data_IF_034089745811
#
_entry.id   IF_034089745811
#
_cell.length_a   1.000
_cell.length_b   1.000
_cell.length_c   1.000
_cell.angle_alpha   90.00
_cell.angle_beta   90.00
_cell.angle_gamma   90.00
#
_symmetry.space_group_name_H-M   'P 1'
#
loop_
_entity.id
_entity.type
_entity.pdbx_description
1 polymer ?
#
# COMPACT_ATOMS: atom_id res chain seq x y z
N UNK A 1 11.91 51.26 -7.41
CA UNK A 1 12.15 50.63 -8.17
C UNK A 1 13.00 49.84 -7.74
N UNK A 2 12.92 49.31 -6.29
CA UNK A 2 13.71 48.57 -5.73
C UNK A 2 13.43 47.73 -4.59
N UNK A 3 12.33 46.59 -5.20
CA UNK A 3 12.31 45.11 -4.53
C UNK A 3 12.15 44.06 -5.59
N UNK A 4 13.04 43.17 -5.69
CA UNK A 4 13.07 41.95 -6.51
C UNK A 4 13.98 41.31 -6.56
N UNK A 5 14.74 41.39 -5.52
CA UNK A 5 16.48 40.52 -4.95
C UNK A 5 16.62 40.05 -3.57
N UNK A 6 14.71 39.01 -3.34
CA UNK A 6 15.24 38.43 -2.30
C UNK A 6 14.20 37.32 -2.12
N UNK A 7 14.39 36.13 -3.04
CA UNK A 7 13.60 34.81 -2.79
C UNK A 7 14.59 34.04 -3.67
N UNK A 8 15.80 34.19 -3.64
CA UNK A 8 16.53 32.97 -4.62
C UNK A 8 17.45 32.04 -3.56
N UNK A 9 17.40 31.94 -2.41
CA UNK A 9 18.33 31.59 -1.69
C UNK A 9 17.20 30.26 -1.07
N UNK A 10 16.84 29.21 -1.77
CA UNK A 10 17.58 27.79 -0.46
C UNK A 10 16.85 26.60 -1.69
N UNK A 11 16.97 26.46 -2.95
CA UNK A 11 16.79 25.06 -3.26
C UNK A 11 18.44 24.45 -4.07
N UNK A 12 19.35 23.71 -2.64
CA UNK A 12 20.12 22.82 -3.34
C UNK A 12 19.55 22.22 -3.83
N UNK A 13 20.12 21.08 -4.68
CA UNK A 13 19.52 19.76 -5.10
C UNK A 13 20.18 18.92 -4.57
N UNK A 14 18.80 18.44 -3.55
CA UNK A 14 19.39 16.82 -2.83
C UNK A 14 19.66 16.17 -3.44
N UNK A 15 20.38 15.71 -3.84
CA UNK A 15 21.05 14.36 -4.44
C UNK A 15 21.38 13.94 -2.55
N UNK A 16 21.10 13.71 -2.26
CA UNK A 16 20.94 12.66 -0.85
C UNK A 16 19.49 11.89 -0.50
N UNK A 17 20.30 10.68 -0.03
CA UNK A 17 19.65 9.07 -0.08
C UNK A 17 18.19 9.87 0.84
N UNK A 18 16.80 9.08 0.21
CA UNK A 18 15.65 9.82 -0.10
C UNK A 18 15.26 9.17 1.31
N UNK A 19 15.20 9.70 2.62
CA UNK A 19 14.28 8.59 3.77
C UNK A 19 13.41 8.97 4.19
N UNK A 20 12.54 7.87 4.67
CA UNK A 20 10.92 8.11 4.63
C UNK A 20 10.73 8.59 5.75
N UNK A 21 9.83 10.13 5.42
CA UNK A 21 9.19 10.68 6.80
C UNK A 21 8.30 9.33 7.53
N UNK A 22 9.02 9.64 8.98
CA UNK A 22 7.86 8.84 9.79
C UNK A 22 6.24 10.18 9.75
N UNK A 23 6.37 11.45 9.88
CA UNK A 23 5.37 11.80 10.19
C UNK A 23 4.21 11.52 9.38
N UNK A 24 4.62 11.82 7.56
CA UNK A 24 3.60 11.35 6.60
C UNK A 24 2.88 10.25 6.84
N UNK A 25 3.91 9.02 7.23
CA UNK A 25 3.64 7.64 6.90
C UNK A 25 2.79 7.49 8.47
N UNK A 26 2.85 8.36 9.46
CA UNK A 26 1.88 7.88 10.36
C UNK A 26 0.56 8.20 10.23
N UNK A 27 0.47 10.12 9.70
CA UNK A 27 -0.48 10.84 9.18
C UNK A 27 -1.32 9.81 8.13
N UNK A 28 -1.00 9.09 7.28
CA UNK A 28 -1.59 8.39 5.98
C UNK A 28 -2.28 7.08 6.80
N UNK A 29 -1.07 6.29 7.72
CA UNK A 29 -2.00 5.20 8.77
C UNK A 29 -3.17 5.87 9.42
N UNK A 30 -3.13 6.95 10.03
CA UNK A 30 -4.14 7.15 10.75
C UNK A 30 -5.52 7.46 9.91
N UNK A 31 -5.19 7.93 8.82
CA UNK A 31 -5.96 7.74 7.71
C UNK A 31 -7.18 7.13 7.59
N UNK A 32 -5.70 5.94 6.93
CA UNK A 32 -6.19 4.58 6.53
C UNK A 32 -6.58 3.45 7.32
N UNK A 33 -6.56 3.24 8.59
CA UNK A 33 -7.22 2.61 9.95
C UNK A 33 -8.68 2.95 10.59
N UNK A 34 -9.01 4.68 10.31
CA UNK A 34 -9.66 5.21 10.77
C UNK A 34 -10.60 4.74 9.34
N UNK A 35 -10.34 4.92 8.23
CA UNK A 35 -11.49 4.59 7.04
C UNK A 35 -11.69 3.42 7.20
N UNK A 36 -10.33 2.53 7.67
CA UNK A 36 -11.39 0.92 7.42
C UNK A 36 -11.98 0.33 8.45
N UNK A 37 -11.84 1.10 9.73
CA UNK A 37 -12.90 0.57 10.80
C UNK A 37 -14.17 1.52 10.65
N UNK A 38 -14.55 2.53 9.85
CA UNK A 38 -15.69 2.96 9.66
C UNK A 38 -16.32 2.90 8.44
N UNK A 39 -15.92 2.68 7.14
CA UNK A 39 -16.41 2.04 5.33
C UNK A 39 -16.54 0.86 5.50
N UNK A 40 -17.87 0.76 4.77
CA UNK A 40 -18.23 -0.78 4.42
C UNK A 40 -17.63 -1.15 3.07
N UNK A 41 -16.87 -0.41 2.38
CA UNK A 41 -15.79 -0.64 1.15
C UNK A 41 -14.68 -1.63 1.89
N UNK A 42 -14.21 -2.20 2.88
CA UNK A 42 -13.53 -3.04 3.40
C UNK A 42 -13.97 -4.55 3.18
N UNK A 43 -15.37 -4.63 3.09
CA UNK A 43 -15.79 -6.00 2.96
C UNK A 43 -15.39 -7.18 4.47
N UNK A 44 -15.35 -6.38 5.59
CA UNK A 44 -15.24 -7.45 6.61
C UNK A 44 -14.04 -8.01 7.30
N UNK A 45 -12.71 -7.17 6.11
CA UNK A 45 -11.31 -7.55 5.88
C UNK A 45 -10.96 -7.44 7.61
N UNK A 46 -10.32 -8.63 8.11
CA UNK A 46 -9.88 -9.10 9.09
C UNK A 46 -8.40 -8.56 8.74
N UNK A 47 -7.42 -8.82 8.06
CA UNK A 47 -6.46 -7.93 7.28
C UNK A 47 -6.37 -7.85 5.63
N UNK A 48 -5.50 -6.90 5.38
CA UNK A 48 -5.51 -6.06 4.34
C UNK A 48 -4.05 -6.30 3.68
N UNK A 49 -3.98 -7.06 2.75
CA UNK A 49 -2.65 -7.38 2.07
C UNK A 49 -2.67 -6.64 0.78
N UNK A 50 -1.75 -6.04 0.75
CA UNK A 50 -1.33 -4.92 -0.78
C UNK A 50 0.20 -5.36 -1.29
N UNK A 51 -0.01 -6.12 -2.55
CA UNK A 51 1.08 -6.26 -2.94
C UNK A 51 2.26 -5.57 -3.94
N UNK A 52 2.87 -5.04 -4.27
CA UNK A 52 3.66 -3.64 -5.11
C UNK A 52 4.67 -4.57 -6.06
N UNK A 53 4.36 -4.48 -7.26
CA UNK A 53 5.13 -5.24 -8.36
C UNK A 53 6.52 -4.96 -8.31
N UNK A 54 7.42 -5.48 -8.77
CA UNK A 54 8.73 -4.63 -9.34
C UNK A 54 8.48 -3.75 -10.24
N UNK A 55 8.96 -2.66 -10.59
CA UNK A 55 9.10 -1.79 -11.67
C UNK A 55 8.81 -1.90 -13.24
N UNK A 56 8.06 -1.60 -14.09
CA UNK A 56 7.68 -2.26 -15.05
C UNK A 56 7.44 -1.18 -16.27
N UNK A 57 7.17 -1.37 -17.59
CA UNK A 57 7.02 -0.08 -18.57
C UNK A 57 5.65 -0.16 -18.38
N UNK A 58 4.54 -1.33 -17.78
CA UNK A 58 3.13 -1.33 -17.90
C UNK A 58 2.78 -0.78 -16.80
N UNK A 59 2.89 0.54 -16.71
CA UNK A 59 2.50 1.34 -15.20
C UNK A 59 0.39 1.10 -15.32
N UNK A 60 0.35 0.78 -16.10
CA UNK A 60 -1.09 1.08 -16.14
C UNK A 60 -1.68 -0.17 -15.11
N UNK A 61 -2.70 0.42 -14.16
CA UNK A 61 -3.34 -0.33 -12.76
C UNK A 61 -2.20 -0.84 -11.74
N UNK A 62 -1.56 0.38 -11.22
CA UNK A 62 -1.02 0.03 -9.74
C UNK A 62 -1.46 0.80 -9.00
N UNK A 63 -2.62 0.32 -8.33
CA UNK A 63 -2.93 1.38 -7.15
C UNK A 63 -2.20 1.05 -6.01
N UNK A 64 -1.69 -0.19 -5.88
CA UNK A 64 -0.34 -0.68 -4.89
C UNK A 64 0.72 0.02 -5.17
N UNK A 65 1.31 0.49 -5.84
CA UNK A 65 2.22 1.75 -6.17
C UNK A 65 1.94 2.91 -5.49
N UNK A 66 0.61 3.37 -5.89
CA UNK A 66 0.39 4.42 -5.99
C UNK A 66 -0.50 4.67 -3.71
N UNK A 67 -0.77 3.87 -3.45
CA UNK A 67 -0.95 3.23 -1.76
C UNK A 67 0.47 3.92 -1.64
N UNK A 68 1.81 2.76 -2.29
CA UNK A 68 3.02 2.70 -1.31
C UNK A 68 3.21 4.31 -1.54
N UNK A 69 3.13 4.90 -3.00
CA UNK A 69 3.70 6.54 -2.57
C UNK A 69 2.94 7.42 -1.43
N UNK A 70 1.63 7.27 -1.51
CA UNK A 70 1.47 7.86 -0.58
C UNK A 70 0.97 7.54 0.49
N UNK A 71 1.94 6.31 1.27
CA UNK A 71 2.35 6.24 2.42
C UNK A 71 4.16 6.66 2.96
N UNK A 72 4.56 6.68 1.32
CA UNK A 72 6.13 6.94 2.01
C UNK A 72 6.56 8.15 1.26
N UNK A 73 5.69 8.80 0.66
CA UNK A 73 6.36 9.72 -0.33
C UNK A 73 7.24 9.28 -1.02
N UNK A 74 7.22 7.94 -1.70
CA UNK A 74 7.69 7.57 -2.43
C UNK A 74 7.89 6.35 -2.79
N UNK A 75 8.21 5.78 -4.25
CA UNK A 75 7.59 4.30 -4.63
C UNK A 75 8.57 3.14 -4.11
N UNK A 76 8.22 1.81 -3.53
CA UNK A 76 8.02 1.12 -2.78
C UNK A 76 7.77 -0.26 -3.11
N UNK A 77 8.43 -0.38 -4.71
CA UNK A 77 8.36 -1.62 -5.57
C UNK A 77 8.65 -2.62 -4.50
N UNK A 78 8.39 -4.15 -5.29
CA UNK A 78 8.68 -5.14 -5.03
C UNK A 78 8.31 -5.46 -3.37
N UNK A 79 7.44 -5.20 -3.21
CA UNK A 79 6.44 -5.29 -1.76
C UNK A 79 5.59 -5.73 -1.49
N UNK A 80 5.46 -6.81 -0.68
CA UNK A 80 4.15 -6.56 0.19
C UNK A 80 3.74 -6.79 1.45
N UNK A 81 3.01 -5.67 1.70
CA UNK A 81 2.29 -4.93 2.97
C UNK A 81 0.96 -5.82 3.56
N UNK A 82 1.01 -6.48 4.70
CA UNK A 82 -0.05 -6.92 5.41
C UNK A 82 -0.79 -5.63 6.28
N UNK A 83 -1.45 -5.37 6.49
CA UNK A 83 -1.93 -4.75 7.33
C UNK A 83 -2.98 -5.22 8.34
N UNK A 84 -2.49 -5.23 9.86
CA UNK A 84 -3.51 -6.43 10.57
C UNK A 84 -4.26 -5.09 11.82
N UNK A 85 -4.94 -5.37 13.17
CA UNK A 85 -4.97 -4.59 13.53
C UNK A 85 -4.37 -3.93 14.83
N UNK A 86 -2.60 -4.78 14.91
CA UNK A 86 -2.32 -4.42 15.95
C UNK A 86 -0.62 -4.53 15.34
N UNK A 87 -0.30 -5.23 13.85
CA UNK A 87 0.40 -5.63 13.28
C UNK A 87 0.72 -4.78 12.04
N UNK A 88 1.73 -4.33 11.26
CA UNK A 88 2.02 -3.97 9.85
C UNK A 88 3.54 -4.90 9.35
N UNK A 89 2.96 -5.97 8.75
CA UNK A 89 3.84 -7.05 8.19
C UNK A 89 4.53 -6.34 6.85
N UNK A 90 5.63 -6.18 6.80
CA UNK A 90 6.17 -5.86 5.38
C UNK A 90 7.16 -6.86 4.81
N UNK A 91 6.74 -7.57 4.20
CA UNK A 91 7.98 -8.66 3.25
C UNK A 91 8.57 -7.65 2.03
N UNK A 92 9.82 -7.65 1.99
CA UNK A 92 10.83 -6.81 1.05
C UNK A 92 11.96 -7.20 0.54
N UNK A 93 12.79 -6.99 0.20
CA UNK A 93 14.14 -7.14 0.31
C UNK A 93 14.96 -6.34 1.10
N UNK A 94 16.17 -6.73 1.39
CA UNK A 94 17.12 -6.12 2.26
C UNK A 94 17.30 -5.07 2.47
N UNK A 95 17.39 -3.95 1.37
CA UNK A 95 17.21 -2.62 1.53
C UNK A 95 15.99 -1.88 1.58
N UNK A 96 14.68 -2.16 1.29
CA UNK A 96 13.01 -2.06 1.52
C UNK A 96 13.29 -2.14 3.02
N UNK A 97 13.61 -3.16 3.52
CA UNK A 97 13.34 -3.19 5.30
C UNK A 97 14.34 -2.57 6.10
N UNK A 98 15.83 -1.90 5.72
CA UNK A 98 16.38 -0.94 6.07
C UNK A 98 15.65 0.90 6.15
N UNK A 99 15.06 0.81 5.07
CA UNK A 99 14.40 2.41 5.08
C UNK A 99 13.35 1.94 6.03
N UNK A 100 12.18 1.10 6.29
CA UNK A 100 11.53 0.91 7.50
C UNK A 100 12.08 0.57 8.78
N UNK A 101 12.41 0.37 8.72
CA UNK A 101 13.55 -0.02 10.33
C UNK A 101 13.34 1.39 11.13
N UNK A 102 13.23 2.72 10.80
CA UNK A 102 13.10 3.97 11.17
C UNK A 102 11.95 4.36 11.69
N UNK A 103 10.63 3.68 11.00
CA UNK A 103 9.46 4.13 11.42
C UNK A 103 8.68 3.26 12.34
N UNK A 104 9.85 2.01 12.84
CA UNK A 104 9.14 0.89 14.43
C UNK A 104 8.47 1.87 15.19
N UNK A 105 9.89 2.79 16.06
CA UNK A 105 9.37 3.46 17.09
C UNK A 105 8.39 4.22 17.22
N UNK A 106 8.59 5.11 15.75
CA UNK A 106 7.61 6.33 16.16
C UNK A 106 6.03 6.06 15.61
N UNK A 107 5.81 4.72 14.90
CA UNK A 107 4.46 4.24 14.72
C UNK A 107 4.06 3.54 15.77
N UNK A 108 4.98 2.80 16.58
CA UNK A 108 4.67 2.18 18.06
C UNK A 108 3.72 2.85 19.27
N UNK A 109 4.41 4.19 19.43
CA UNK A 109 4.63 5.52 19.98
C UNK A 109 3.17 5.84 19.80
N UNK A 110 2.84 6.53 18.46
CA UNK A 110 1.95 7.18 17.85
C UNK A 110 0.58 6.41 17.85
N UNK A 111 0.38 5.55 17.40
CA UNK A 111 -0.63 4.49 16.80
C UNK A 111 -0.69 2.97 17.77
N UNK A 112 0.18 2.79 18.58
CA UNK A 112 0.35 1.43 19.32
C UNK A 112 0.36 0.30 17.96
N UNK A 113 0.76 0.55 17.14
CA UNK A 113 1.20 -0.81 16.02
C UNK A 113 2.70 -1.28 15.85
N UNK A 114 2.66 -2.01 16.06
CA UNK A 114 3.95 -2.77 15.79
C UNK A 114 4.16 -2.68 13.96
N UNK A 115 5.56 -2.41 13.97
CA UNK A 115 5.88 -2.96 12.50
C UNK A 115 7.01 -3.99 12.48
N UNK A 116 6.59 -5.29 11.60
CA UNK A 116 7.43 -6.87 11.95
C UNK A 116 7.84 -6.41 10.04
N UNK A 117 9.44 -6.89 9.98
CA UNK A 117 9.88 -6.90 8.79
C UNK A 117 10.76 -8.03 8.25
N UNK A 118 10.60 -8.44 7.27
CA UNK A 118 10.83 -9.87 6.75
C UNK A 118 11.56 -9.39 5.47
N UNK A 119 12.77 -9.88 5.76
CA UNK A 119 13.79 -10.03 4.27
C UNK A 119 13.72 -10.98 4.08
N UNK A 120 13.83 -10.76 2.41
CA UNK A 120 14.04 -12.11 1.52
C UNK A 120 15.18 -12.25 0.97
N UNK A 121 16.00 -13.05 1.63
CA UNK A 121 17.33 -13.42 1.18
C UNK A 121 17.74 -14.63 0.10
N UNK A 122 17.47 -13.63 -1.60
CA UNK A 122 17.50 -14.63 -2.11
C UNK A 122 16.98 -16.02 -3.05
N UNK A 123 16.09 -16.60 -2.19
CA UNK A 123 14.40 -17.35 -2.39
C UNK A 123 13.09 -16.88 -2.64
N UNK A 124 12.34 -17.71 -2.77
CA UNK A 124 11.09 -17.09 -3.16
C UNK A 124 10.54 -16.12 -2.14
N UNK A 125 10.95 -16.70 -0.85
CA UNK A 125 9.53 -15.80 0.53
C UNK A 125 8.52 -16.55 0.91
N UNK A 126 8.76 -17.94 0.24
CA UNK A 126 7.75 -18.37 0.47
C UNK A 126 7.14 -19.33 2.28
N UNK A 127 8.68 -19.48 2.87
CA UNK A 127 8.41 -19.60 4.13
C UNK A 127 8.14 -18.25 5.02
N UNK A 128 8.62 -17.48 4.49
CA UNK A 128 8.13 -15.82 5.31
C UNK A 128 6.87 -15.34 4.99
N UNK A 129 5.92 -16.08 3.89
CA UNK A 129 4.62 -15.90 3.53
C UNK A 129 4.00 -16.37 4.26
N UNK A 130 4.27 -17.69 4.65
CA UNK A 130 3.50 -18.98 5.59
C UNK A 130 3.74 -18.07 7.14
N UNK A 131 4.28 -17.45 7.29
CA UNK A 131 4.81 -17.42 8.81
C UNK A 131 3.78 -15.82 8.49
N UNK A 132 3.61 -14.73 7.89
CA UNK A 132 2.61 -14.02 7.83
C UNK A 132 1.15 -14.43 8.13
N UNK A 133 0.41 -15.34 7.13
CA UNK A 133 -0.51 -16.58 6.49
C UNK A 133 -1.18 -16.50 8.35
N UNK A 134 -0.27 -17.47 8.97
CA UNK A 134 0.37 -17.93 10.01
C UNK A 134 -0.37 -17.09 11.32
N UNK A 135 0.22 -16.15 11.70
CA UNK A 135 0.64 -14.80 12.29
C UNK A 135 -1.67 -13.89 11.76
N UNK A 136 -2.01 -13.83 10.56
CA UNK A 136 -2.91 -13.64 10.61
C UNK A 136 -4.07 -14.14 11.05
N UNK A 137 -4.28 -15.60 10.62
CA UNK A 137 -4.81 -16.69 11.29
C UNK A 137 -5.31 -16.92 13.35
N UNK A 138 -3.66 -16.82 13.65
CA UNK A 138 -3.95 -16.56 14.85
C UNK A 138 -4.23 -15.50 15.47
N UNK A 139 -4.38 -14.58 15.07
CA UNK A 139 -5.10 -12.87 15.03
C UNK A 139 -6.49 -12.51 15.00
N UNK A 140 -6.84 -14.15 13.95
CA UNK A 140 -8.62 -13.37 13.38
C UNK A 140 -9.32 -14.04 14.62
N UNK A 141 -8.81 -15.08 15.28
CA UNK A 141 -9.90 -15.47 16.53
C UNK A 141 -11.43 -16.35 15.73
N UNK A 142 -11.76 -16.00 14.46
CA UNK A 142 -12.88 -17.02 13.82
C UNK A 142 -12.10 -17.90 12.77
N UNK A 143 -13.10 -18.54 12.53
CA UNK A 143 -13.34 -19.60 11.52
C UNK A 143 -13.51 -18.88 10.10
N UNK A 144 -13.77 -17.43 10.26
CA UNK A 144 -14.10 -16.54 8.63
C UNK A 144 -13.07 -15.71 8.88
N UNK A 145 -11.92 -15.61 8.53
CA UNK A 145 -10.83 -15.14 8.37
C UNK A 145 -11.33 -14.56 6.65
N UNK A 146 -11.46 -13.34 6.67
CA UNK A 146 -11.26 -12.16 5.10
C UNK A 146 -10.25 -11.72 5.19
N UNK A 147 -9.12 -11.76 3.83
CA UNK A 147 -8.21 -11.22 3.40
C UNK A 147 -8.98 -9.95 2.41
N UNK A 148 -8.06 -8.63 2.51
CA UNK A 148 -8.64 -8.10 1.42
C UNK A 148 -7.49 -7.24 0.92
N UNK A 149 -7.26 -7.71 -0.74
CA UNK A 149 -6.24 -7.47 -1.50
C UNK A 149 -7.07 -6.69 -2.94
N UNK A 150 -5.99 -6.20 -4.15
CA UNK A 150 -6.08 -5.50 -4.75
C UNK A 150 -6.72 -6.85 -6.22
N UNK A 151 -8.15 -6.99 -6.13
CA UNK A 151 -8.17 -7.96 -7.04
C UNK A 151 -7.58 -7.69 -8.69
N UNK A 152 -7.91 -6.71 -9.60
CA UNK A 152 -7.71 -6.69 -10.61
C UNK A 152 -6.13 -6.30 -10.91
N UNK A 153 -5.19 -6.47 -10.04
CA UNK A 153 -3.61 -5.77 -10.24
C UNK A 153 -3.07 -7.67 -10.21
N UNK A 154 -2.40 -8.19 -11.52
CA UNK A 154 -1.67 -8.97 -11.57
C UNK A 154 -0.68 -8.88 -10.78
N UNK A 155 -0.54 -10.50 -10.09
CA UNK A 155 0.87 -10.54 -9.61
C UNK A 155 1.92 -10.71 -10.33
N UNK A 156 2.91 -9.40 -11.21
CA UNK A 156 4.08 -9.37 -11.43
C UNK A 156 5.44 -9.73 -10.78
N UNK A 157 5.77 -10.72 -11.37
CA UNK A 157 7.12 -11.19 -10.48
C UNK A 157 6.98 -12.24 -9.36
N UNK A 158 8.40 -12.96 -9.72
CA UNK A 158 8.47 -14.14 -8.56
C UNK A 158 7.40 -14.49 -6.90
N UNK A 159 8.45 -13.00 -6.48
CA UNK A 159 7.50 -12.82 -5.00
C UNK A 159 5.60 -12.66 -4.79
N UNK A 160 5.55 -12.22 -5.66
CA UNK A 160 4.23 -11.95 -6.14
C UNK A 160 3.36 -12.76 -6.46
N UNK A 161 3.77 -13.41 -7.48
CA UNK A 161 3.27 -14.72 -8.20
C UNK A 161 3.24 -15.55 -6.85
N UNK A 162 3.78 -16.16 -6.27
CA UNK A 162 4.23 -16.64 -4.82
C UNK A 162 3.04 -16.71 -4.22
N UNK A 163 3.12 -15.39 -3.86
CA UNK A 163 2.03 -15.00 -2.62
C UNK A 163 0.99 -14.99 -3.47
N UNK A 164 0.58 -14.38 -4.50
CA UNK A 164 -0.55 -14.86 -5.38
C UNK A 164 -1.19 -16.26 -5.05
N UNK A 165 -0.33 -16.84 -5.36
CA UNK A 165 -0.90 -18.42 -5.08
C UNK A 165 -0.70 -19.14 -3.66
N UNK A 166 -0.05 -18.64 -2.81
CA UNK A 166 -0.47 -18.78 -1.42
C UNK A 166 -1.72 -18.43 -1.05
N UNK A 167 -2.25 -17.21 -1.50
CA UNK A 167 -3.44 -16.64 -0.95
C UNK A 167 -4.46 -17.33 -1.32
N UNK A 168 -4.47 -18.12 -2.80
CA UNK A 168 -5.95 -18.35 -3.45
C UNK A 168 -5.77 -19.99 -3.03
N UNK A 169 -4.38 -20.39 -2.88
CA UNK A 169 -4.36 -21.81 -2.49
C UNK A 169 -4.74 -22.21 -0.79
N UNK A 170 -4.98 -20.98 -0.54
CA UNK A 170 -5.17 -21.35 1.38
C UNK A 170 -6.95 -21.29 1.27
N UNK A 171 -7.70 -21.61 1.98
CA UNK A 171 -9.22 -21.71 2.57
C UNK A 171 -9.79 -20.15 2.97
N UNK A 172 -8.70 -19.20 2.66
CA UNK A 172 -8.72 -17.88 3.18
C UNK A 172 -10.10 -17.74 1.78
N UNK A 173 -11.31 -16.69 2.68
CA UNK A 173 -12.33 -15.80 2.10
C UNK A 173 -11.10 -14.74 1.50
N UNK A 174 -11.15 -14.04 0.34
CA UNK A 174 -10.83 -13.23 -0.25
C UNK A 174 -11.49 -12.09 -0.64
N UNK A 175 -11.55 -10.99 -0.55
CA UNK A 175 -11.97 -9.42 -1.01
C UNK A 175 -11.38 -8.37 -1.69
N UNK A 176 -11.90 -7.89 -2.54
CA UNK A 176 -11.82 -6.71 -3.45
C UNK A 176 -11.74 -5.40 -2.83
N UNK A 177 -10.52 -4.98 -1.88
CA UNK A 177 -10.71 -3.79 -1.18
C UNK A 177 -10.37 -2.25 -1.99
N UNK A 178 -10.19 -2.39 -3.25
CA UNK A 178 -9.98 -1.65 -4.38
C UNK A 178 -10.87 -0.64 -4.06
N UNK A 179 -12.09 -0.70 -4.22
CA UNK A 179 -12.84 0.33 -3.86
C UNK A 179 -12.70 1.07 -2.39
N UNK A 180 -12.29 0.82 -1.68
CA UNK A 180 -12.32 1.49 -0.32
C UNK A 180 -10.46 2.17 -0.26
N UNK A 181 -10.14 1.42 -0.98
CA UNK A 181 -8.33 2.55 -1.34
C UNK A 181 -8.80 3.84 -2.27
N UNK A 182 -9.61 3.55 -3.61
CA UNK A 182 -9.91 4.91 -3.83
C UNK A 182 -10.63 5.72 -3.65
N UNK A 183 -11.63 5.32 -2.21
CA UNK A 183 -12.02 6.55 -1.58
C UNK A 183 -11.52 7.01 -0.32
N UNK A 184 -10.50 6.40 -0.34
CA UNK A 184 -9.32 7.02 0.43
C UNK A 184 -8.28 7.75 0.55
N UNK A 185 -8.20 7.80 -1.31
CA UNK A 185 -7.47 8.83 -2.06
C UNK A 185 -8.42 9.98 -2.26
N UNK A 186 -9.38 9.62 -2.66
CA UNK A 186 -10.23 11.16 -3.04
C UNK A 186 -10.49 11.52 -1.96
N UNK A 187 -10.51 11.34 -0.73
CA UNK A 187 -10.70 12.38 0.61
C UNK A 187 -9.50 13.16 0.89
N UNK A 188 -8.47 12.32 0.68
CA UNK A 188 -6.76 12.95 0.58
C UNK A 188 -6.76 14.38 -0.19
N UNK A 189 -7.24 14.09 -1.31
CA UNK A 189 -6.54 14.94 -2.47
C UNK A 189 -7.48 16.32 -1.83
N UNK A 190 -8.17 16.47 -1.46
CA UNK A 190 -8.78 17.98 -0.35
C UNK A 190 -8.29 18.03 0.60
N UNK A 191 -7.24 17.93 1.34
CA UNK A 191 -6.33 17.65 2.33
C UNK A 191 -4.97 18.59 1.82
N UNK A 192 -4.41 18.18 0.64
CA UNK A 192 -3.78 18.38 0.44
C UNK A 192 -3.22 18.76 -1.40
N UNK A 193 -2.78 19.94 -1.07
CA UNK A 193 -2.34 20.34 -2.45
C UNK A 193 -0.66 19.78 -2.95
N UNK A 194 -1.01 18.64 -3.31
CA UNK A 194 -0.14 18.17 -3.92
C UNK A 194 0.59 17.99 -5.67
N UNK A 195 1.49 18.59 -5.36
CA UNK A 195 2.40 19.30 -6.31
C UNK A 195 2.60 18.25 -7.87
N UNK A 196 2.02 16.56 -7.48
CA UNK A 196 2.11 15.66 -8.17
C UNK A 196 0.28 14.91 -8.57
N UNK A 197 -0.25 15.68 -9.07
CA UNK A 197 -1.52 15.31 -9.44
C UNK A 197 -1.83 13.82 -10.64
N UNK A 198 -0.99 13.46 -10.81
CA UNK A 198 -0.74 12.36 -11.42
C UNK A 198 -1.46 10.80 -10.39
N UNK A 199 -0.73 11.23 -9.22
CA UNK A 199 -0.90 9.61 -8.31
C UNK A 199 -2.18 9.38 -7.94
N UNK A 200 -2.79 10.41 -8.25
CA UNK A 200 -4.54 9.90 -7.27
C UNK A 200 -5.48 9.96 -8.66
N UNK A 201 -4.87 10.43 -9.64
CA UNK A 201 -5.91 10.26 -11.06
C UNK A 201 -6.04 8.58 -11.64
N UNK A 202 -4.65 7.68 -11.03
CA UNK A 202 -4.46 6.37 -11.27
C UNK A 202 -5.33 5.73 -10.74
N UNK A 203 -5.89 6.30 -9.35
CA UNK A 203 -6.32 5.49 -8.31
C UNK A 203 -7.79 6.00 -8.55
N UNK A 204 -8.77 7.13 -8.84
CA UNK A 204 -9.83 7.39 -9.23
C UNK A 204 -10.31 7.13 -10.63
N UNK A 205 -9.13 7.31 -12.03
CA UNK A 205 -9.72 7.26 -13.34
C UNK A 205 -10.33 5.36 -13.52
N UNK A 206 -10.01 4.51 -12.82
CA UNK A 206 -10.49 3.35 -13.01
C UNK A 206 -12.17 3.15 -12.52
N UNK A 207 -12.49 4.02 -11.53
CA UNK A 207 -13.65 3.83 -11.23
C UNK A 207 -15.06 4.31 -12.70
N UNK A 208 -14.17 5.80 -12.79
CA UNK A 208 -14.92 6.23 -14.62
C UNK A 208 -15.08 4.99 -15.20
N UNK A 209 -13.48 4.08 -15.56
CA UNK A 209 -13.53 2.92 -16.64
C UNK A 209 -14.41 1.81 -16.24
N UNK A 210 -14.71 2.00 -14.83
CA UNK A 210 -15.25 0.44 -14.54
C UNK A 210 -17.03 0.28 -14.23
N UNK A 211 -17.15 1.41 -14.35
CA UNK A 211 -18.86 2.13 -14.19
C UNK A 211 -19.64 2.09 -15.46
N UNK A 212 -18.70 1.90 -16.35
CA UNK A 212 -20.08 1.84 -17.50
C UNK A 212 -20.21 0.44 -17.65
N UNK A 213 -21.89 -0.01 -17.11
CA UNK A 213 -22.34 -1.20 -17.76
C UNK A 213 -21.71 -1.52 -19.43
N UNK A 214 -21.72 -2.86 -19.85
CA UNK A 214 -21.08 -3.34 -20.97
C UNK A 214 -22.21 -2.42 -22.10
N UNK A 215 -22.11 -2.08 -22.57
CA UNK A 215 -22.74 -1.32 -24.29
C UNK A 215 -22.82 -2.68 -25.52
N UNK A 216 -23.30 -3.26 -25.05
CA UNK A 216 -23.68 -4.49 -26.37
C UNK A 216 -23.54 -3.88 -27.86
N UNK A 217 -22.33 -3.64 -28.10
CA UNK A 217 -21.76 -3.26 -29.65
C UNK A 217 -22.24 -5.08 -30.08
N UNK A 218 -23.30 -5.28 -30.40
CA UNK A 218 -24.07 -5.75 -31.49
C UNK A 218 -24.79 -5.03 -32.94
N UNK A 219 -23.81 -5.24 -33.51
CA UNK A 219 -23.75 -4.70 -34.83
C UNK A 219 -22.90 -3.84 -35.65
#
# INVERSE_FOLDING_TARGET
>A
MAILEALDQTLAPVSGSASVSPEIFIRCLKKFYSHWNTSDLWGSSSAIAVATPPPSENIRYQKSLALSTWFFGREFADTIMVFLSRQIHFLSRQEGSKLLEPLRMPVSKALGLDIVLHNLEGDNGSALMDKILHTIFANSGSNSLIIGHIAREKPEGKILEEWSQKLHGSRLKLYDVSAGLSELAVKDVRDYVCEKGCIFNCISHEEVCSSKPGEDYSA
#
